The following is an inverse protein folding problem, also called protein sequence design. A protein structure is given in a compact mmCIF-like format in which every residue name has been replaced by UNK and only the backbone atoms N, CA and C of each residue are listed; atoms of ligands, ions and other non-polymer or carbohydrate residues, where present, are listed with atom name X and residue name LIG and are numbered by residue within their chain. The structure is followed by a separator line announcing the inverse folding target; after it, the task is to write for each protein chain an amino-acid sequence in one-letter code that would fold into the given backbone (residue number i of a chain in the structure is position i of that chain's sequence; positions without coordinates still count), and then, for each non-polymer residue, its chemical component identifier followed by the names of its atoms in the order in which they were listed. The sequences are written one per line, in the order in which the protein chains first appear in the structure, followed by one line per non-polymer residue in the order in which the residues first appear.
data_IF_197905714064
#
_entry.id   IF_197905714064
#
_cell.length_a   1.000
_cell.length_b   1.000
_cell.length_c   1.000
_cell.angle_alpha   90.00
_cell.angle_beta   90.00
_cell.angle_gamma   90.00
#
_symmetry.space_group_name_H-M   'P 1'
#
loop_
_entity.id
_entity.type
_entity.pdbx_description
1 polymer ?
#
# COMPACT_ATOMS: atom_id res chain seq x y z
N UNK A 1 31.00 -51.32 -15.81
CA UNK A 1 30.79 -50.04 -14.89
C UNK A 1 31.36 -48.60 -16.17
N UNK A 2 30.23 -48.52 -16.54
CA UNK A 2 30.21 -46.65 -17.84
C UNK A 2 29.21 -46.57 -17.74
N UNK A 3 27.92 -46.39 -17.35
CA UNK A 3 26.65 -46.09 -17.17
C UNK A 3 26.50 -45.04 -16.64
N UNK A 4 27.53 -44.15 -15.63
CA UNK A 4 27.51 -42.59 -14.57
C UNK A 4 27.77 -41.83 -15.04
N UNK A 5 28.95 -42.18 -16.32
CA UNK A 5 29.69 -40.99 -16.90
C UNK A 5 29.03 -40.24 -17.81
N UNK A 6 27.15 -40.67 -18.38
CA UNK A 6 26.88 -40.00 -19.27
C UNK A 6 25.67 -39.04 -19.16
N UNK A 7 25.44 -39.44 -17.46
CA UNK A 7 24.56 -38.42 -16.62
C UNK A 7 25.48 -36.97 -16.86
N UNK A 8 25.99 -36.47 -17.54
CA UNK A 8 26.31 -34.77 -17.34
C UNK A 8 24.79 -34.06 -16.67
N UNK A 9 25.16 -33.84 -15.15
CA UNK A 9 24.04 -33.42 -14.25
C UNK A 9 24.22 -31.81 -15.15
N UNK A 10 22.78 -31.51 -15.22
CA UNK A 10 22.65 -30.32 -16.43
C UNK A 10 23.11 -29.59 -15.48
N UNK A 11 23.95 -28.30 -15.89
CA UNK A 11 24.62 -27.80 -15.24
C UNK A 11 24.03 -26.85 -14.23
N UNK A 12 24.16 -27.38 -12.84
CA UNK A 12 23.66 -26.52 -11.69
C UNK A 12 23.13 -25.49 -11.76
N UNK A 13 21.34 -25.08 -11.81
CA UNK A 13 21.13 -23.66 -11.76
C UNK A 13 22.28 -22.67 -11.12
N UNK A 14 22.79 -21.50 -11.45
CA UNK A 14 24.05 -20.47 -10.89
C UNK A 14 23.11 -20.36 -9.52
N UNK A 15 23.69 -21.03 -8.15
CA UNK A 15 23.48 -20.76 -6.83
C UNK A 15 23.27 -19.73 -6.41
N UNK A 16 24.27 -19.35 -6.53
CA UNK A 16 24.60 -17.97 -5.94
C UNK A 16 23.66 -17.13 -6.81
N UNK A 17 23.29 -16.86 -8.06
CA UNK A 17 21.94 -15.79 -8.42
C UNK A 17 20.41 -16.31 -8.22
N UNK A 18 20.59 -17.44 -7.65
CA UNK A 18 19.33 -18.06 -7.58
C UNK A 18 19.11 -17.37 -5.63
N UNK A 19 20.04 -17.39 -4.98
CA UNK A 19 19.83 -17.32 -3.58
C UNK A 19 20.15 -15.79 -3.28
N UNK A 20 20.24 -14.61 -4.42
CA UNK A 20 20.39 -13.25 -4.53
C UNK A 20 19.16 -12.78 -4.84
N UNK A 21 18.48 -13.50 -5.96
CA UNK A 21 16.98 -13.44 -6.29
C UNK A 21 16.03 -13.44 -5.17
N UNK A 22 16.27 -14.52 -4.10
CA UNK A 22 15.60 -14.98 -3.12
C UNK A 22 15.74 -13.83 -1.91
N UNK A 23 16.45 -13.14 -1.56
CA UNK A 23 16.98 -12.22 -0.82
C UNK A 23 16.38 -11.07 -1.56
N UNK A 24 16.69 -10.37 -2.81
CA UNK A 24 15.80 -9.52 -2.93
C UNK A 24 14.31 -9.89 -2.97
N UNK A 25 13.65 -10.97 -3.27
CA UNK A 25 12.42 -11.17 -3.12
C UNK A 25 11.88 -10.67 -1.71
N UNK A 26 12.19 -11.24 -0.71
CA UNK A 26 12.23 -10.88 0.68
C UNK A 26 12.75 -9.41 0.80
N UNK A 27 13.26 -8.83 0.35
CA UNK A 27 13.32 -7.25 0.54
C UNK A 27 12.33 -6.59 0.09
N UNK A 28 11.75 -7.17 -0.97
CA UNK A 28 10.50 -6.49 -1.77
C UNK A 28 9.33 -6.99 -0.79
N UNK A 29 9.18 -7.62 -0.35
CA UNK A 29 7.90 -8.34 0.73
C UNK A 29 8.07 -7.57 1.68
N UNK A 30 9.20 -7.40 2.51
CA UNK A 30 9.40 -6.44 3.59
C UNK A 30 9.38 -5.28 3.54
N UNK A 31 9.69 -4.55 2.41
CA UNK A 31 9.41 -3.56 2.12
C UNK A 31 8.16 -3.27 1.71
N UNK A 32 7.10 -3.48 0.80
CA UNK A 32 6.04 -4.11 0.80
C UNK A 32 5.07 -3.67 1.99
N UNK A 33 5.45 -4.50 3.10
CA UNK A 33 4.49 -5.09 4.40
C UNK A 33 4.85 -3.58 5.13
N UNK A 34 6.10 -2.94 5.19
CA UNK A 34 6.12 -1.18 5.66
C UNK A 34 5.27 -0.76 5.42
N UNK A 35 5.29 -0.27 3.86
CA UNK A 35 4.34 0.13 3.40
C UNK A 35 2.80 0.26 3.92
N UNK A 36 2.51 -0.79 3.71
CA UNK A 36 1.16 -1.66 4.15
C UNK A 36 1.14 -1.22 5.65
N UNK A 37 2.13 -1.32 6.34
CA UNK A 37 1.68 -0.95 7.95
C UNK A 37 2.22 0.68 8.41
N UNK A 38 2.87 1.64 7.68
CA UNK A 38 2.57 2.77 7.64
C UNK A 38 1.45 3.50 6.95
N UNK A 39 0.84 3.00 5.91
CA UNK A 39 -0.48 3.27 5.66
C UNK A 39 -1.74 2.91 6.56
N UNK A 40 -1.56 1.94 7.16
CA UNK A 40 -2.36 1.79 8.17
C UNK A 40 -2.41 2.72 9.67
N UNK A 41 -1.04 2.85 9.62
CA UNK A 41 -0.79 3.95 11.06
C UNK A 41 -1.35 5.03 10.56
N UNK A 42 -1.71 5.99 9.77
CA UNK A 42 -1.84 7.11 8.87
C UNK A 42 -3.24 7.26 8.85
N UNK A 43 -4.03 6.01 8.67
CA UNK A 43 -5.26 5.47 8.45
C UNK A 43 -5.63 6.16 9.74
N UNK A 44 -5.12 5.25 10.97
CA UNK A 44 -5.50 5.15 12.22
C UNK A 44 -5.40 6.31 12.96
N UNK A 45 -4.36 7.70 12.58
CA UNK A 45 -3.79 8.83 13.08
C UNK A 45 -5.14 9.55 12.45
N UNK A 46 -5.97 9.52 11.58
CA UNK A 46 -6.27 10.56 11.22
C UNK A 46 -7.82 9.81 11.26
N UNK A 47 -8.12 8.57 11.58
CA UNK A 47 -9.26 8.57 12.57
C UNK A 47 -9.52 8.97 14.00
N UNK A 48 -8.14 9.04 14.38
CA UNK A 48 -8.59 9.73 15.78
C UNK A 48 -8.15 11.79 15.36
N UNK A 49 -7.65 11.95 14.04
CA UNK A 49 -8.26 13.59 14.45
C UNK A 49 -9.37 13.83 13.88
N UNK A 50 -10.33 13.16 13.20
CA UNK A 50 -11.78 12.94 13.04
C UNK A 50 -12.78 12.72 14.28
N UNK A 51 -12.43 11.84 14.70
CA UNK A 51 -12.94 11.35 16.58
C UNK A 51 -12.67 13.10 16.96
N UNK A 52 -11.41 13.36 16.99
CA UNK A 52 -11.32 15.06 18.22
C UNK A 52 -11.94 15.87 17.42
N UNK A 53 -12.15 15.94 15.91
CA UNK A 53 -13.19 16.99 15.02
C UNK A 53 -14.31 16.92 15.46
N UNK A 54 -15.13 15.57 15.87
CA UNK A 54 -16.21 15.13 16.11
C UNK A 54 -17.15 15.58 17.34
N UNK A 55 -15.84 15.19 18.56
CA UNK A 55 -16.07 16.13 19.67
C UNK A 55 -16.43 17.53 19.89
N UNK A 56 -15.37 18.09 19.45
CA UNK A 56 -15.55 19.58 19.21
C UNK A 56 -17.12 20.27 18.82
N UNK A 57 -17.10 19.26 17.35
CA UNK A 57 -18.68 19.82 17.24
C UNK A 57 -19.63 19.46 18.08
N UNK A 58 -19.98 18.45 18.39
CA UNK A 58 -20.78 18.28 19.31
C UNK A 58 -20.60 19.07 20.55
N UNK A 59 -19.91 19.17 20.96
CA UNK A 59 -19.68 20.76 22.02
C UNK A 59 -20.09 21.80 21.94
N UNK A 60 -20.29 22.08 20.53
CA UNK A 60 -20.67 23.44 19.48
C UNK A 60 -22.18 22.92 19.47
N UNK A 61 -22.34 22.20 18.88
CA UNK A 61 -24.17 21.54 18.71
C UNK A 61 -24.82 22.03 19.90
N UNK A 62 -23.92 21.08 21.36
CA UNK A 62 -24.87 21.45 22.81
C UNK A 62 -24.75 23.27 22.86
N UNK A 63 -23.63 23.67 22.60
CA UNK A 63 -23.54 25.21 22.99
C UNK A 63 -24.92 26.11 22.22
N UNK A 64 -25.14 25.67 20.62
CA UNK A 64 -25.94 26.29 19.81
C UNK A 64 -27.27 25.89 20.51
N UNK A 65 -27.47 24.81 20.69
CA UNK A 65 -29.25 24.50 21.29
C UNK A 65 -29.42 24.93 22.81
N UNK A 66 -28.58 25.92 22.94
CA UNK A 66 -28.60 26.71 24.67
C UNK A 66 -29.19 27.74 23.94
N UNK A 67 -29.05 28.23 23.36
CA UNK A 67 -29.19 29.71 22.49
C UNK A 67 -30.73 30.08 22.00
N UNK A 68 -30.87 31.17 22.33
CA UNK A 68 -32.40 32.34 22.34
C UNK A 68 -32.42 32.39 21.19
N UNK A 69 -33.44 32.69 20.22
CA UNK A 69 -33.63 33.18 19.06
C UNK A 69 -34.91 32.95 18.16
N UNK A 70 -35.47 33.51 17.47
CA UNK A 70 -36.58 33.23 16.68
C UNK A 70 -36.27 32.15 15.61
N UNK A 71 -37.31 31.47 15.42
CA UNK A 71 -38.00 30.59 14.59
C UNK A 71 -37.29 30.51 12.72
N UNK A 72 -36.95 31.61 12.97
CA UNK A 72 -36.40 31.69 10.88
C UNK A 72 -35.41 31.66 11.40
N UNK A 73 -33.93 32.02 12.60
CA UNK A 73 -32.91 32.09 12.47
C UNK A 73 -32.74 30.80 13.39
N UNK A 74 -33.23 29.97 13.89
CA UNK A 74 -33.17 29.02 14.38
C UNK A 74 -33.30 27.57 13.07
N UNK A 75 -34.04 28.46 11.83
CA UNK A 75 -34.21 26.94 10.39
C UNK A 75 -32.87 27.81 9.51
N UNK A 76 -32.17 28.79 9.95
CA UNK A 76 -31.33 29.25 9.43
C UNK A 76 -30.10 28.95 9.75
N UNK A 77 -29.75 28.74 10.94
CA UNK A 77 -28.69 28.26 11.73
C UNK A 77 -28.87 26.55 11.58
N UNK A 78 -29.67 25.88 11.79
CA UNK A 78 -29.59 24.24 11.29
C UNK A 78 -29.05 24.15 9.91
N UNK A 79 -29.68 24.79 8.51
CA UNK A 79 -29.24 24.78 7.74
C UNK A 79 -27.61 25.17 6.91
N UNK A 80 -26.98 25.88 8.09
CA UNK A 80 -25.59 25.93 7.67
C UNK A 80 -25.01 24.68 8.71
N UNK A 81 -25.36 24.44 9.75
CA UNK A 81 -24.84 23.32 9.96
C UNK A 81 -25.34 21.99 9.69
N UNK A 82 -26.46 21.56 9.17
CA UNK A 82 -26.27 20.64 8.20
C UNK A 82 -25.21 20.88 6.79
N UNK A 83 -24.84 21.89 6.47
CA UNK A 83 -24.28 21.85 5.12
C UNK A 83 -22.53 21.64 5.64
N UNK A 84 -22.77 22.66 6.59
CA UNK A 84 -21.07 22.23 6.92
C UNK A 84 -20.75 20.76 7.81
N UNK A 85 -21.77 20.22 8.76
CA UNK A 85 -21.29 18.98 8.95
C UNK A 85 -21.44 17.61 7.93
N UNK A 86 -21.99 18.30 6.70
CA UNK A 86 -22.20 17.55 5.49
C UNK A 86 -20.64 17.81 4.54
N UNK A 87 -20.27 18.40 4.26
CA UNK A 87 -18.78 19.15 3.52
C UNK A 87 -18.04 18.30 4.88
N UNK A 88 -17.71 18.50 5.51
CA UNK A 88 -16.46 18.12 6.05
C UNK A 88 -16.90 16.22 6.50
N UNK A 89 -17.75 15.77 6.28
CA UNK A 89 -18.40 14.12 6.07
C UNK A 89 -17.70 13.24 4.39
N UNK A 90 -18.06 14.33 3.75
CA UNK A 90 -17.12 14.46 2.39
C UNK A 90 -16.02 14.41 3.02
N UNK A 91 -15.37 15.86 2.91
CA UNK A 91 -13.94 15.52 3.01
C UNK A 91 -13.00 14.68 3.74
N UNK A 92 -13.69 13.91 4.76
CA UNK A 92 -12.93 12.48 5.91
C UNK A 92 -13.15 11.41 4.95
N UNK A 93 -14.01 11.59 4.24
CA UNK A 93 -14.23 10.27 3.23
C UNK A 93 -13.59 10.20 2.56
N UNK A 94 -12.83 11.49 1.72
CA UNK A 94 -12.00 11.80 0.57
C UNK A 94 -10.21 11.33 1.00
N UNK A 95 -10.04 11.87 2.22
CA UNK A 95 -8.97 11.91 2.74
C UNK A 95 -8.45 10.55 3.04
N UNK A 96 -9.48 10.01 4.07
CA UNK A 96 -8.95 8.85 4.22
C UNK A 96 -8.86 7.96 2.82
N UNK A 97 -9.94 7.40 2.00
CA UNK A 97 -9.97 7.16 1.03
C UNK A 97 -8.19 7.72 -0.29
N UNK A 98 -7.90 8.66 -0.20
CA UNK A 98 -6.65 8.57 -0.42
C UNK A 98 -5.30 8.45 0.34
N UNK A 99 -5.76 8.08 1.60
CA UNK A 99 -4.67 7.63 2.81
C UNK A 99 -4.45 5.73 2.04
N UNK A 100 -5.68 5.00 1.85
CA UNK A 100 -5.70 3.67 1.97
C UNK A 100 -5.48 3.64 0.14
N UNK A 101 -6.14 4.28 -0.50
CA UNK A 101 -5.52 4.13 -2.22
C UNK A 101 -3.73 4.30 -2.10
N UNK A 102 -3.52 5.54 -1.76
CA UNK A 102 -1.90 5.55 -1.52
C UNK A 102 -1.05 4.19 -0.92
N UNK A 103 -1.45 3.84 -0.05
CA UNK A 103 -0.62 3.16 0.51
C UNK A 103 -0.83 1.66 -0.05
N UNK A 104 -1.88 1.92 -0.60
CA UNK A 104 -2.08 -0.03 -1.59
C UNK A 104 -1.50 0.60 -3.06
N UNK A 105 -1.01 1.45 -3.50
CA UNK A 105 -0.51 1.24 -4.86
C UNK A 105 0.99 1.43 -4.73
N UNK A 106 1.39 2.35 -3.53
CA UNK A 106 3.26 1.97 -2.99
C UNK A 106 3.43 0.68 -3.13
N UNK A 107 2.93 -0.24 -1.87
CA UNK A 107 2.85 -1.53 -1.98
C UNK A 107 3.06 -2.52 -3.24
N UNK A 108 2.07 -2.65 -4.17
CA UNK A 108 1.74 -3.27 -5.15
C UNK A 108 2.76 -2.57 -6.39
N UNK A 109 3.16 -1.16 -6.06
CA UNK A 109 3.99 -0.64 -7.00
C UNK A 109 5.54 -1.58 -6.97
N UNK A 110 6.27 -1.52 -5.54
CA UNK A 110 6.90 -2.28 -4.71
C UNK A 110 7.11 -3.64 -5.24
N UNK A 111 6.29 -4.95 -5.58
CA UNK A 111 5.93 -6.23 -5.68
C UNK A 111 6.01 -6.10 -7.52
N UNK A 112 4.90 -5.50 -8.31
CA UNK A 112 4.89 -5.39 -9.53
C UNK A 112 6.60 -4.95 -10.05
N UNK A 113 7.14 -3.90 -9.30
CA UNK A 113 8.49 -3.86 -10.00
C UNK A 113 9.34 -5.22 -9.75
N UNK A 114 9.72 -5.76 -8.47
CA UNK A 114 10.57 -6.94 -8.30
C UNK A 114 9.56 -8.09 -9.01
N UNK A 115 8.21 -8.20 -9.49
CA UNK A 115 8.00 -9.30 -10.27
C UNK A 115 8.46 -9.20 -11.34
N UNK A 116 8.77 -7.81 -12.20
CA UNK A 116 9.45 -7.35 -13.43
C UNK A 116 10.41 -7.72 -13.60
N UNK A 117 11.33 -7.06 -12.41
CA UNK A 117 13.24 -7.39 -12.47
C UNK A 117 13.85 -8.89 -12.17
N UNK A 118 12.34 -9.99 -11.55
CA UNK A 118 12.41 -11.22 -11.47
C UNK A 118 12.45 -11.64 -13.02
N UNK A 119 11.28 -11.40 -13.96
CA UNK A 119 11.37 -12.02 -15.49
C UNK A 119 12.49 -11.85 -16.16
N UNK A 120 13.06 -10.63 -16.19
CA UNK A 120 14.70 -10.34 -16.69
C UNK A 120 15.63 -11.42 -15.59
N UNK A 121 15.61 -11.58 -14.49
CA UNK A 121 16.70 -12.33 -13.58
C UNK A 121 16.47 -13.62 -14.66
N UNK A 122 15.19 -14.20 -14.62
CA UNK A 122 14.62 -15.23 -15.64
C UNK A 122 14.81 -15.67 -17.15
N UNK A 123 15.46 -14.83 -17.84
CA UNK A 123 15.55 -14.00 -18.89
C UNK A 123 16.96 -14.66 -19.41
N UNK A 124 17.62 -13.71 -18.16
CA UNK A 124 19.31 -13.86 -18.25
C UNK A 124 19.82 -15.07 -18.21
N UNK A 125 19.50 -16.13 -17.05
CA UNK A 125 19.16 -17.75 -16.54
C UNK A 125 19.36 -18.24 -17.92
N UNK A 126 17.85 -18.30 -18.23
CA UNK A 126 17.69 -19.24 -19.83
C UNK A 126 18.73 -18.83 -21.22
N UNK A 127 19.53 -17.46 -21.20
CA UNK A 127 20.30 -17.26 -21.96
C UNK A 127 21.60 -18.03 -21.63
N UNK A 128 22.08 -17.58 -20.63
CA UNK A 128 23.39 -18.13 -19.90
C UNK A 128 23.05 -19.77 -20.34
N UNK A 129 22.11 -20.75 -20.51
CA UNK A 129 22.17 -22.20 -20.17
C UNK A 129 22.27 -22.45 -21.96
N UNK A 130 21.96 -21.76 -22.76
CA UNK A 130 21.91 -21.42 -24.15
C UNK A 130 23.65 -21.88 -25.08
N UNK A 131 24.33 -20.54 -24.19
CA UNK A 131 26.07 -20.83 -24.29
C UNK A 131 26.56 -22.03 -24.46
N UNK A 132 26.47 -23.48 -25.47
CA UNK A 132 27.41 -24.04 -25.36
C UNK A 132 28.54 -23.74 -25.80
N UNK A 133 29.78 -23.85 -25.02
CA UNK A 133 31.16 -23.79 -25.20
C UNK A 133 31.90 -24.37 -26.65
N UNK A 134 32.29 -23.69 -27.19
CA UNK A 134 33.03 -24.07 -28.59
C UNK A 134 33.79 -25.75 -28.28
N UNK A 135 33.61 -26.19 -29.15
CA UNK A 135 34.28 -27.56 -29.39
C UNK A 135 35.72 -27.28 -29.37
N UNK A 136 36.77 -27.79 -28.92
CA UNK A 136 37.79 -28.29 -28.93
C UNK A 136 37.85 -28.94 -29.98
#
# INVERSE_FOLDING_TARGET
MRLLSDFRLPAMPDVESLASAQRRNFEALSAANKVALEGAQAVAKRHMEILQQSMAELTEAVRAASESGSPQEKAAKQAELVKATYGRAVSNMQELSDLIQKSNSEAVNLLNRRFAEAMDEVKTLLAKTGETPPKS
#
